data_IF_153015966010
#
_entry.id   IF_153015966010
#
_cell.length_a   1.000
_cell.length_b   1.000
_cell.length_c   1.000
_cell.angle_alpha   90.00
_cell.angle_beta   90.00
_cell.angle_gamma   90.00
#
_symmetry.space_group_name_H-M   'P 1'
#
loop_
_entity.id
_entity.type
_entity.pdbx_description
1 polymer ?
#
# COMPACT_ATOMS: atom_id res chain seq x y z
N UNK A 1 4.92 -0.05 -83.89
CA UNK A 1 3.74 0.87 -84.00
C UNK A 1 4.30 2.14 -82.66
N UNK A 2 5.37 2.86 -83.24
CA UNK A 2 5.20 4.48 -84.12
C UNK A 2 3.92 5.18 -83.13
N UNK A 3 4.02 6.06 -82.37
CA UNK A 3 5.07 7.19 -82.94
C UNK A 3 5.43 8.34 -81.80
N UNK A 4 5.95 8.98 -80.79
CA UNK A 4 6.36 10.50 -81.12
C UNK A 4 5.59 11.36 -80.74
N UNK A 5 5.17 12.70 -80.48
CA UNK A 5 6.83 13.69 -80.12
C UNK A 5 5.73 15.00 -79.65
N UNK A 6 6.53 15.82 -78.71
CA UNK A 6 6.56 17.24 -79.02
C UNK A 6 6.75 17.40 -77.56
N UNK A 7 7.87 18.57 -76.73
CA UNK A 7 8.81 19.43 -77.08
C UNK A 7 8.13 20.45 -77.26
N UNK A 8 8.30 22.21 -76.25
CA UNK A 8 9.33 22.93 -75.63
C UNK A 8 8.83 23.44 -74.57
N UNK A 9 9.68 24.07 -73.65
CA UNK A 9 10.57 25.48 -74.10
C UNK A 9 11.12 25.16 -72.19
N UNK A 10 12.48 25.65 -72.61
CA UNK A 10 13.65 26.52 -71.40
C UNK A 10 13.10 27.34 -70.86
N UNK A 11 13.58 27.73 -69.77
CA UNK A 11 14.48 29.15 -69.50
C UNK A 11 15.15 28.89 -68.49
N UNK A 12 16.90 28.85 -68.02
CA UNK A 12 17.21 30.07 -67.76
C UNK A 12 18.11 29.74 -66.24
N UNK A 13 18.81 29.88 -66.07
CA UNK A 13 19.19 29.81 -64.04
C UNK A 13 19.84 30.82 -64.25
N UNK A 14 20.28 30.86 -62.58
CA UNK A 14 21.23 31.60 -61.92
C UNK A 14 21.77 30.69 -60.84
N UNK A 15 22.96 31.12 -61.15
CA UNK A 15 23.89 30.72 -60.22
C UNK A 15 23.90 31.77 -58.84
N UNK A 16 23.50 31.03 -57.60
CA UNK A 16 23.47 31.90 -56.37
C UNK A 16 24.90 31.53 -55.37
N UNK A 17 25.74 31.70 -54.89
CA UNK A 17 26.64 31.57 -53.98
C UNK A 17 26.20 32.28 -52.49
N UNK A 18 25.64 31.10 -51.28
CA UNK A 18 25.44 32.21 -50.54
C UNK A 18 26.29 32.04 -49.22
N UNK A 19 26.89 33.04 -48.85
CA UNK A 19 27.49 33.18 -47.47
C UNK A 19 26.71 33.08 -46.42
N UNK A 20 26.22 32.19 -45.93
CA UNK A 20 25.74 32.69 -43.95
C UNK A 20 26.35 32.30 -42.59
N UNK A 21 26.95 33.34 -42.74
CA UNK A 21 28.06 33.29 -41.37
C UNK A 21 27.04 32.19 -40.39
N UNK A 22 28.23 32.24 -39.25
CA UNK A 22 27.70 31.25 -38.21
C UNK A 22 27.78 32.10 -36.75
N UNK A 23 26.08 31.77 -36.97
CA UNK A 23 25.84 31.85 -35.73
C UNK A 23 25.91 30.83 -34.94
N UNK A 24 26.81 30.98 -33.72
CA UNK A 24 26.73 29.60 -32.77
C UNK A 24 25.81 29.76 -31.80
N UNK A 25 24.63 28.87 -32.24
CA UNK A 25 23.85 28.67 -31.80
C UNK A 25 24.25 27.57 -30.40
N UNK A 26 24.32 28.87 -29.41
CA UNK A 26 24.67 27.61 -27.87
C UNK A 26 23.46 27.39 -27.36
N UNK A 27 23.46 25.99 -28.00
CA UNK A 27 22.25 24.60 -27.09
C UNK A 27 22.70 24.90 -25.85
N UNK A 28 21.68 25.50 -25.35
CA UNK A 28 21.26 25.85 -23.61
C UNK A 28 21.03 24.36 -23.42
N UNK A 29 21.75 23.17 -23.21
CA UNK A 29 21.84 22.46 -22.42
C UNK A 29 20.47 22.77 -21.61
N UNK A 30 19.34 22.54 -21.58
CA UNK A 30 18.50 22.71 -20.08
C UNK A 30 18.51 21.44 -19.05
N UNK A 31 19.52 22.15 -18.19
CA UNK A 31 19.47 21.32 -16.98
C UNK A 31 17.73 20.69 -16.67
N UNK A 32 17.38 19.91 -16.91
CA UNK A 32 16.78 19.02 -16.17
C UNK A 32 16.41 19.43 -14.95
N UNK A 33 15.67 20.27 -14.41
CA UNK A 33 15.47 20.70 -13.06
C UNK A 33 14.87 19.10 -12.47
N UNK A 34 15.99 18.99 -11.64
CA UNK A 34 15.42 17.51 -10.54
C UNK A 34 14.18 17.92 -9.82
N UNK A 35 12.93 17.23 -9.91
CA UNK A 35 12.06 17.17 -9.35
C UNK A 35 12.16 17.43 -8.01
N UNK A 36 11.23 18.40 -7.53
CA UNK A 36 11.37 18.71 -6.47
C UNK A 36 11.01 17.72 -5.13
N UNK A 37 11.97 17.47 -4.32
CA UNK A 37 11.23 16.14 -3.42
C UNK A 37 9.52 16.40 -2.56
N UNK A 38 8.51 15.33 -2.83
CA UNK A 38 7.49 15.51 -1.88
C UNK A 38 7.77 15.77 -0.94
N UNK A 39 6.81 16.46 0.38
CA UNK A 39 7.01 16.95 1.29
C UNK A 39 7.55 15.97 2.44
N UNK A 40 7.18 14.68 2.13
CA UNK A 40 7.43 13.58 3.55
C UNK A 40 8.85 13.20 2.93
N UNK A 41 9.47 13.16 1.93
CA UNK A 41 10.40 12.77 1.44
C UNK A 41 11.78 14.14 2.26
N UNK A 42 11.26 15.45 2.01
CA UNK A 42 11.86 16.20 2.58
C UNK A 42 12.54 15.97 4.10
N UNK A 43 10.91 15.52 4.77
CA UNK A 43 10.70 14.95 6.21
C UNK A 43 11.67 14.05 6.64
N UNK A 44 11.69 13.02 5.65
CA UNK A 44 12.61 12.25 6.08
C UNK A 44 14.08 12.61 6.03
N UNK A 45 14.58 13.41 4.67
CA UNK A 45 16.18 13.70 4.98
C UNK A 45 16.21 14.41 5.94
N UNK A 46 15.19 15.60 6.58
CA UNK A 46 15.82 16.46 7.83
C UNK A 46 15.85 15.57 9.04
N UNK A 47 14.61 14.11 8.77
CA UNK A 47 15.08 13.39 10.44
C UNK A 47 16.56 13.00 10.30
N UNK A 48 16.80 12.38 8.90
CA UNK A 48 18.88 11.45 8.96
C UNK A 48 19.16 12.57 9.17
N UNK A 49 19.35 13.91 8.63
CA UNK A 49 20.46 14.94 8.86
C UNK A 49 20.69 14.67 10.78
N UNK A 50 19.55 15.03 11.43
CA UNK A 50 19.39 15.54 13.00
C UNK A 50 19.42 14.02 13.14
N UNK A 51 19.54 12.72 13.22
CA UNK A 51 19.59 11.57 13.56
C UNK A 51 20.64 10.26 12.91
N UNK A 52 21.61 10.59 13.32
CA UNK A 52 22.78 9.62 12.47
C UNK A 52 22.74 8.34 12.37
N UNK A 53 22.75 7.73 13.66
CA UNK A 53 21.97 6.67 14.17
C UNK A 53 20.60 6.04 13.23
N UNK A 54 19.59 6.49 12.95
CA UNK A 54 18.72 6.02 11.69
C UNK A 54 19.29 6.27 10.63
N UNK A 55 19.98 7.10 10.26
CA UNK A 55 20.68 7.09 9.24
C UNK A 55 21.30 5.90 8.36
N UNK A 56 22.14 5.80 9.44
CA UNK A 56 23.37 4.68 9.28
C UNK A 56 22.26 3.16 9.21
N UNK A 57 21.44 3.11 10.51
CA UNK A 57 20.75 2.23 10.11
C UNK A 57 19.43 2.15 8.65
N UNK A 58 19.52 2.93 8.23
CA UNK A 58 18.75 3.02 7.02
C UNK A 58 19.17 2.39 5.72
N UNK A 59 20.77 3.09 5.83
CA UNK A 59 21.58 2.90 4.68
C UNK A 59 21.70 1.03 4.56
N UNK A 60 22.32 1.05 5.86
CA UNK A 60 22.39 -0.62 6.41
C UNK A 60 20.86 -1.66 5.82
N UNK A 61 20.00 -1.14 6.06
CA UNK A 61 18.67 -1.59 5.52
C UNK A 61 18.29 -2.03 3.85
N UNK A 62 18.82 -0.74 3.20
CA UNK A 62 18.76 -0.76 2.04
C UNK A 62 19.67 -1.61 1.21
N UNK A 63 20.89 -1.39 1.81
CA UNK A 63 21.83 -2.63 1.27
C UNK A 63 21.99 -4.13 1.74
N UNK A 64 21.25 -4.32 2.25
CA UNK A 64 20.73 -5.46 3.02
C UNK A 64 19.74 -6.13 2.44
N UNK A 65 18.57 -5.19 1.99
CA UNK A 65 17.54 -5.80 1.35
C UNK A 65 18.05 -5.94 -0.46
N UNK A 66 18.79 -4.92 -0.76
CA UNK A 66 19.37 -5.25 -2.32
C UNK A 66 17.87 -5.56 -3.33
N UNK A 67 17.03 -4.85 -3.20
CA UNK A 67 15.94 -4.75 -4.25
C UNK A 67 16.11 -3.72 -4.80
N UNK A 68 15.59 -3.78 -6.77
CA UNK A 68 15.08 -2.85 -7.37
C UNK A 68 16.61 -1.96 -7.88
N UNK A 69 17.60 -1.63 -7.02
CA UNK A 69 18.77 -0.95 -7.12
C UNK A 69 18.68 0.02 -6.16
N UNK A 70 17.43 -0.13 -5.43
CA UNK A 70 17.46 0.60 -4.23
C UNK A 70 18.36 0.90 -3.11
N UNK A 71 19.48 0.78 -3.37
CA UNK A 71 20.66 0.47 -2.26
C UNK A 71 21.46 2.08 -1.91
N UNK A 72 21.11 2.83 -2.26
CA UNK A 72 21.36 3.88 -1.75
C UNK A 72 20.55 5.26 -0.79
N UNK A 73 20.72 6.23 0.34
CA UNK A 73 19.61 7.02 0.37
C UNK A 73 18.89 7.73 -1.30
N UNK A 74 19.43 7.90 -2.19
CA UNK A 74 19.44 8.94 -3.06
C UNK A 74 18.65 7.89 -3.75
N UNK A 75 18.85 6.93 -4.41
CA UNK A 75 17.97 5.78 -5.29
C UNK A 75 16.61 5.73 -3.83
N UNK A 76 16.96 6.04 -2.84
CA UNK A 76 15.45 5.50 -1.92
C UNK A 76 14.88 6.87 -1.45
N UNK A 77 15.10 8.05 -1.89
CA UNK A 77 14.46 9.06 -1.86
C UNK A 77 13.74 9.45 -3.17
N UNK A 78 14.12 8.52 -4.11
CA UNK A 78 13.69 8.81 -5.91
C UNK A 78 12.36 7.98 -5.75
N UNK A 79 12.76 6.46 -4.83
CA UNK A 79 11.75 5.70 -4.76
C UNK A 79 10.64 5.88 -3.85
N UNK A 80 10.67 6.51 -3.08
CA UNK A 80 9.76 7.12 -1.76
C UNK A 80 9.60 8.30 -2.85
N UNK A 81 9.80 9.61 -3.57
CA UNK A 81 8.48 10.61 -4.30
C UNK A 81 7.64 9.80 -5.44
N UNK A 82 8.14 8.69 -5.93
CA UNK A 82 7.29 8.31 -6.93
C UNK A 82 6.36 7.01 -6.23
N UNK A 83 6.88 6.64 -4.91
CA UNK A 83 5.67 5.51 -3.96
C UNK A 83 4.30 6.51 -3.12
N UNK A 84 4.61 7.73 -2.70
CA UNK A 84 3.48 7.66 -2.17
C UNK A 84 2.56 8.80 -2.78
N UNK A 85 3.08 8.97 -4.12
CA UNK A 85 1.64 9.55 -5.31
C UNK A 85 1.09 7.78 -6.54
N UNK A 86 1.95 6.87 -5.85
CA UNK A 86 1.70 5.76 -6.57
C UNK A 86 0.07 4.86 -6.96
N UNK A 87 -0.24 5.18 -7.91
CA UNK A 87 -1.67 4.90 -8.61
C UNK A 87 -1.94 3.51 -8.32
N UNK A 88 -2.69 2.95 -7.69
CA UNK A 88 -2.69 1.36 -7.85
C UNK A 88 -3.51 0.85 -8.75
N UNK A 89 -2.88 -0.62 -8.48
CA UNK A 89 -2.91 -1.32 -10.02
C UNK A 89 -3.13 -3.30 -9.52
N UNK A 90 -4.13 -3.90 -9.86
CA UNK A 90 -4.60 -4.64 -9.34
C UNK A 90 -3.10 -6.00 -9.55
N UNK A 91 -2.54 -5.72 -10.72
CA UNK A 91 -1.60 -6.93 -10.77
C UNK A 91 -0.19 -6.29 -9.79
N UNK A 92 -0.10 -5.42 -9.41
CA UNK A 92 0.88 -4.44 -8.14
C UNK A 92 0.40 -4.37 -6.90
N UNK A 93 -0.35 -3.67 -6.78
CA UNK A 93 -0.53 -3.21 -5.41
C UNK A 93 -0.23 -3.93 -4.06
N UNK A 94 -0.52 -5.39 -4.18
CA UNK A 94 0.59 -5.93 -2.59
C UNK A 94 2.37 -5.91 -3.04
N UNK A 95 2.39 -5.88 -4.32
CA UNK A 95 3.93 -5.71 -4.62
C UNK A 95 4.48 -4.54 -4.52
N UNK A 96 3.75 -3.70 -4.60
CA UNK A 96 4.42 -2.42 -4.03
C UNK A 96 4.40 -1.93 -2.50
N UNK A 97 2.98 -2.42 -2.23
CA UNK A 97 3.44 -2.57 -0.38
C UNK A 97 4.21 -3.05 -0.21
N UNK A 98 4.24 -4.48 -0.26
CA UNK A 98 5.31 -5.32 0.31
C UNK A 98 7.14 -4.64 0.13
N UNK A 99 6.86 -4.01 -1.14
CA UNK A 99 8.39 -3.33 -1.48
C UNK A 99 8.89 -2.84 -0.55
N UNK A 100 7.79 -1.88 -0.18
CA UNK A 100 8.18 -0.50 0.51
C UNK A 100 8.65 -0.47 1.82
N UNK A 101 7.59 -1.90 2.35
CA UNK A 101 8.38 -2.79 3.79
C UNK A 101 9.29 -3.12 3.78
N UNK A 102 9.88 -4.03 3.25
CA UNK A 102 10.94 -4.69 2.62
C UNK A 102 12.44 -4.18 2.57
N UNK A 103 12.39 -2.69 2.28
CA UNK A 103 13.37 -1.63 1.98
C UNK A 103 13.90 -1.13 3.45
N UNK A 104 12.37 -1.39 4.45
CA UNK A 104 13.17 -0.51 5.95
C UNK A 104 12.84 -2.00 6.81
N UNK A 105 12.53 -3.06 6.69
CA UNK A 105 12.41 -3.94 7.72
C UNK A 105 13.46 -4.82 7.54
N UNK A 106 14.61 -4.34 7.13
CA UNK A 106 16.04 -5.49 7.30
C UNK A 106 17.03 -4.46 8.49
N UNK A 107 15.92 -3.63 9.82
CA UNK A 107 17.07 -3.10 10.15
C UNK A 107 15.91 -3.41 11.42
N UNK A 108 16.03 -3.64 13.02
CA UNK A 108 15.46 -3.53 14.03
C UNK A 108 15.49 -2.66 14.45
N UNK A 109 16.59 -1.54 14.53
CA UNK A 109 16.59 -0.50 15.00
C UNK A 109 15.82 0.78 14.21
N UNK A 110 15.36 0.55 13.12
CA UNK A 110 14.60 1.23 12.42
C UNK A 110 12.78 1.14 12.95
N UNK A 111 12.35 -0.44 13.29
CA UNK A 111 11.35 -0.86 13.46
C UNK A 111 11.30 -0.25 15.08
N UNK A 112 12.27 0.05 15.66
CA UNK A 112 12.01 0.06 17.12
C UNK A 112 12.23 1.96 17.11
N UNK A 113 12.44 2.34 16.51
CA UNK A 113 12.68 4.08 15.98
C UNK A 113 11.58 4.83 16.60
N UNK A 114 11.10 5.01 17.42
CA UNK A 114 9.83 5.86 17.31
C UNK A 114 9.64 7.34 16.19
N UNK A 115 10.79 8.10 16.28
CA UNK A 115 10.48 8.96 15.19
C UNK A 115 10.45 8.83 14.01
N UNK A 116 11.49 7.83 13.76
CA UNK A 116 10.77 6.48 12.08
C UNK A 116 9.90 6.20 12.11
N UNK A 117 9.02 5.36 13.19
CA UNK A 117 7.95 4.87 12.84
C UNK A 117 6.96 6.19 13.04
N UNK A 118 6.88 7.31 13.29
CA UNK A 118 5.84 8.32 13.08
C UNK A 118 6.24 8.90 11.36
N UNK A 119 7.58 8.71 11.30
CA UNK A 119 7.54 9.40 9.87
C UNK A 119 7.08 8.14 8.90
N UNK A 120 7.12 6.67 8.80
CA UNK A 120 6.43 5.22 8.07
C UNK A 120 4.76 6.04 8.24
N UNK A 121 3.94 6.27 9.27
CA UNK A 121 2.74 6.21 9.61
C UNK A 121 2.61 7.74 8.42
N UNK A 122 3.16 8.50 8.28
CA UNK A 122 2.60 10.00 8.09
C UNK A 122 3.46 9.54 6.35
N UNK A 123 3.67 8.79 6.11
CA UNK A 123 4.06 8.25 4.93
C UNK A 123 2.52 7.51 4.17
N UNK A 124 2.09 7.03 5.41
CA UNK A 124 1.33 5.80 4.82
C UNK A 124 -0.51 6.86 4.51
N UNK A 125 0.16 7.62 5.31
CA UNK A 125 -1.22 8.89 5.28
C UNK A 125 -1.17 9.32 4.04
N UNK A 126 0.38 10.15 3.88
CA UNK A 126 0.43 10.69 2.67
C UNK A 126 -0.29 10.31 1.63
N UNK A 127 -0.13 8.86 1.46
CA UNK A 127 -0.53 8.40 0.04
C UNK A 127 -1.81 7.95 0.23
N UNK A 128 -2.48 7.29 1.60
CA UNK A 128 -4.01 7.38 1.71
C UNK A 128 -4.44 8.66 1.56
N UNK A 129 -4.00 10.26 1.59
CA UNK A 129 -4.52 11.01 1.00
C UNK A 129 -4.43 11.45 -0.52
N UNK A 130 -2.98 10.65 -1.16
CA UNK A 130 -3.42 10.52 -2.55
C UNK A 130 -4.19 9.80 -3.66
N UNK A 131 -4.80 8.64 -2.20
CA UNK A 131 -5.68 7.99 -2.83
C UNK A 131 -7.54 8.35 -2.83
N UNK A 132 -6.83 9.41 -1.71
CA UNK A 132 -8.60 10.44 -2.09
C UNK A 132 -9.00 11.23 -3.10
N UNK A 133 -7.81 11.63 -4.50
CA UNK A 133 -7.62 12.18 -5.27
C UNK A 133 -8.19 11.76 -6.27
N UNK A 134 -9.44 11.89 -7.48
CA UNK A 134 -9.09 11.60 -8.88
C UNK A 134 -8.22 11.01 -9.79
N UNK A 135 -6.82 11.30 -9.49
CA UNK A 135 -5.95 10.56 -10.00
C UNK A 135 -5.41 9.34 -9.54
N UNK A 136 -5.89 8.69 -8.56
CA UNK A 136 -5.52 7.95 -7.91
C UNK A 136 -6.55 6.56 -8.94
N UNK A 137 -7.44 7.24 -9.65
CA UNK A 137 -8.21 6.30 -10.26
C UNK A 137 -7.70 6.00 -11.75
N UNK A 138 -6.67 6.32 -12.26
CA UNK A 138 -5.89 6.21 -14.10
C UNK A 138 -6.30 4.73 -13.97
N UNK A 139 -5.87 4.04 -13.14
CA UNK A 139 -5.44 2.30 -13.55
C UNK A 139 -7.03 1.87 -12.86
N UNK A 140 -8.04 2.14 -12.84
CA UNK A 140 -8.96 1.55 -12.46
C UNK A 140 -9.45 0.32 -12.74
N UNK A 141 -8.79 0.21 -14.28
CA UNK A 141 -9.81 -0.76 -15.34
C UNK A 141 -8.84 -2.14 -14.89
N UNK A 142 -7.80 -2.09 -14.71
CA UNK A 142 -6.46 -3.25 -14.11
C UNK A 142 -7.36 -4.00 -13.33
N UNK A 143 -8.31 -3.49 -11.96
CA UNK A 143 -9.20 -4.01 -11.02
C UNK A 143 -10.69 -4.63 -11.68
N UNK A 144 -11.18 -4.09 -12.89
CA UNK A 144 -12.40 -4.61 -13.65
C UNK A 144 -11.39 -5.93 -14.36
N UNK A 145 -10.47 -6.03 -14.54
CA UNK A 145 -9.62 -6.66 -15.29
C UNK A 145 -9.27 -7.99 -14.45
N UNK A 146 -9.21 -7.98 -13.20
CA UNK A 146 -8.92 -9.04 -12.62
C UNK A 146 -10.14 -9.70 -11.91
N UNK A 147 -10.39 -10.75 -12.30
CA UNK A 147 -11.54 -11.56 -11.97
C UNK A 147 -11.65 -11.91 -9.72
N UNK A 148 -10.68 -11.98 -9.54
CA UNK A 148 -10.30 -11.64 -7.95
C UNK A 148 -10.91 -10.85 -7.30
N UNK A 149 -11.48 -9.86 -7.88
CA UNK A 149 -12.06 -8.66 -7.43
C UNK A 149 -13.20 -9.03 -7.38
N UNK A 150 -13.93 -9.57 -8.48
CA UNK A 150 -15.29 -10.08 -8.78
C UNK A 150 -16.32 -8.67 -8.60
N UNK A 151 -16.06 -7.42 -9.27
CA UNK A 151 -16.59 -6.41 -9.85
C UNK A 151 -18.21 -6.60 -9.87
N UNK A 152 -18.71 -7.60 -10.06
CA UNK A 152 -19.87 -7.44 -10.04
C UNK A 152 -21.18 -7.74 -8.42
N UNK A 153 -20.21 -7.55 -7.89
CA UNK A 153 -20.81 -8.18 -6.60
C UNK A 153 -21.11 -6.79 -6.13
N UNK A 154 -20.49 -5.44 -6.57
CA UNK A 154 -20.38 -4.13 -6.04
C UNK A 154 -21.50 -3.47 -6.29
N UNK A 155 -22.16 -2.55 -5.62
CA UNK A 155 -22.42 -1.37 -6.57
C UNK A 155 -21.36 -0.27 -6.94
N UNK A 156 -21.97 0.50 -8.30
CA UNK A 156 -21.13 1.14 -8.92
C UNK A 156 -22.13 2.23 -9.34
N UNK A 157 -22.14 3.37 -8.52
CA UNK A 157 -23.07 4.44 -8.67
C UNK A 157 -23.10 5.17 -10.22
N UNK A 158 -24.13 6.18 -10.78
CA UNK A 158 -24.21 6.67 -11.63
C UNK A 158 -22.73 7.32 -12.27
N UNK A 159 -22.49 8.08 -11.25
CA UNK A 159 -20.76 8.83 -11.27
C UNK A 159 -19.84 8.00 -11.45
N UNK A 160 -19.95 6.60 -11.15
CA UNK A 160 -18.55 5.85 -10.81
C UNK A 160 -18.22 6.41 -9.45
N UNK A 161 -16.54 5.66 -9.42
CA UNK A 161 -15.55 5.91 -8.48
C UNK A 161 -15.35 7.21 -8.62
N UNK A 162 -15.03 8.07 -7.64
CA UNK A 162 -14.76 9.47 -7.74
C UNK A 162 -12.86 9.21 -7.41
N UNK A 163 -12.56 8.37 -6.41
CA UNK A 163 -11.23 8.01 -5.66
C UNK A 163 -11.17 6.57 -5.66
N UNK A 164 -9.96 6.16 -5.33
CA UNK A 164 -9.32 4.87 -5.41
C UNK A 164 -9.94 4.70 -3.76
N UNK A 165 -9.48 5.28 -3.07
CA UNK A 165 -10.52 4.76 -1.52
C UNK A 165 -11.59 4.76 -1.29
N UNK A 166 -12.54 5.57 -2.27
CA UNK A 166 -14.06 5.18 -2.66
C UNK A 166 -14.71 3.73 -3.02
N UNK A 167 -13.38 3.14 -4.23
CA UNK A 167 -13.44 1.84 -5.00
C UNK A 167 -13.22 0.78 -4.08
N UNK A 168 -11.44 1.18 -2.88
CA UNK A 168 -10.94 -0.16 -2.03
C UNK A 168 -12.39 0.16 -0.76
N UNK A 169 -13.22 1.05 -0.39
CA UNK A 169 -14.45 0.75 0.72
C UNK A 169 -15.92 0.34 -0.67
N UNK A 170 -15.99 0.04 -1.62
CA UNK A 170 -16.97 -0.45 -2.21
C UNK A 170 -18.02 -0.75 -1.59
N UNK A 171 -19.09 -1.04 -2.08
CA UNK A 171 -20.17 -1.50 -1.45
C UNK A 171 -21.09 -2.31 -2.02
N UNK A 172 -21.35 -3.51 -1.25
CA UNK A 172 -21.67 -4.93 -1.62
C UNK A 172 -23.06 -4.72 -2.13
N UNK A 173 -23.38 -4.99 -3.10
CA UNK A 173 -24.80 -5.22 -3.91
C UNK A 173 -26.02 -5.91 -2.47
N UNK A 174 -26.96 -6.15 -2.51
CA UNK A 174 -27.78 -6.48 -1.82
C UNK A 174 -28.11 -8.26 -2.78
N UNK A 175 -28.10 -9.48 -1.44
CA UNK A 175 -28.10 -10.45 -1.87
C UNK A 175 -26.61 -11.22 -2.07
N UNK A 176 -25.56 -10.34 -2.73
CA UNK A 176 -24.49 -11.24 -2.60
C UNK A 176 -23.23 -11.39 -1.35
N UNK A 177 -23.53 -11.22 0.08
CA UNK A 177 -23.31 -12.44 1.32
C UNK A 177 -24.56 -12.18 2.15
N UNK A 178 -25.03 -13.05 1.98
CA UNK A 178 -26.54 -13.76 2.74
C UNK A 178 -26.12 -13.76 4.07
N UNK A 179 -26.74 -13.35 4.97
CA UNK A 179 -26.65 -13.68 6.14
C UNK A 179 -26.95 -14.68 6.69
N UNK A 180 -26.77 -15.95 7.24
CA UNK A 180 -27.10 -16.82 7.92
C UNK A 180 -27.53 -16.85 9.15
N UNK A 181 -28.50 -17.51 9.70
CA UNK A 181 -29.09 -17.70 11.38
C UNK A 181 -29.94 -17.21 11.25
N UNK A 182 -30.63 -15.91 10.84
CA UNK A 182 -31.24 -14.70 10.97
C UNK A 182 -32.26 -15.34 12.11
N UNK A 183 -31.88 -14.28 13.10
CA UNK A 183 -33.02 -14.71 14.36
C UNK A 183 -32.45 -16.27 15.77
N UNK A 184 -31.13 -16.58 15.07
CA UNK A 184 -30.80 -17.94 15.89
C UNK A 184 -29.25 -17.37 16.30
N UNK A 185 -29.29 -17.09 17.89
CA UNK A 185 -28.34 -16.93 18.91
C UNK A 185 -27.51 -17.89 18.75
N UNK A 186 -27.37 -18.98 18.38
CA UNK A 186 -26.27 -19.99 18.16
C UNK A 186 -25.42 -19.48 17.30
N UNK A 187 -25.61 -18.64 16.05
CA UNK A 187 -24.74 -18.44 15.31
C UNK A 187 -24.06 -17.30 15.14
N UNK A 188 -22.59 -17.34 15.07
CA UNK A 188 -21.85 -16.43 14.85
C UNK A 188 -22.00 -16.46 13.30
N UNK A 189 -21.47 -15.47 12.34
CA UNK A 189 -21.30 -15.12 10.79
C UNK A 189 -19.86 -14.13 10.95
N UNK A 190 -19.12 -14.87 9.33
CA UNK A 190 -18.06 -13.97 9.72
C UNK A 190 -18.38 -12.55 9.38
N UNK A 191 -17.48 -11.20 10.11
CA UNK A 191 -17.07 -10.54 9.86
C UNK A 191 -17.06 -9.57 8.97
N UNK A 192 -15.93 -10.20 7.95
CA UNK A 192 -15.54 -9.72 6.78
C UNK A 192 -15.66 -10.85 5.62
N UNK A 193 -15.30 -10.88 3.95
CA UNK A 193 -14.69 -11.44 3.42
C UNK A 193 -13.48 -11.47 3.51
N UNK A 194 -12.71 -12.95 4.32
CA UNK A 194 -11.45 -13.07 4.80
C UNK A 194 -11.13 -14.28 4.56
N UNK A 195 -9.89 -14.43 4.83
CA UNK A 195 -9.03 -16.16 5.00
C UNK A 195 -9.46 -16.57 6.37
N UNK A 196 -9.39 -16.93 6.90
CA UNK A 196 -10.04 -17.98 8.21
C UNK A 196 -8.03 -18.82 8.67
N UNK A 197 -7.35 -18.05 9.58
CA UNK A 197 -6.36 -18.67 10.16
C UNK A 197 -5.89 -19.01 11.08
N UNK A 198 -6.90 -19.65 12.05
CA UNK A 198 -7.16 -20.25 13.31
C UNK A 198 -8.00 -19.94 14.04
N UNK A 199 -8.19 -20.64 15.09
CA UNK A 199 -8.81 -20.26 16.71
C UNK A 199 -8.11 -20.38 18.07
N UNK A 200 -7.96 -20.35 19.21
CA UNK A 200 -7.17 -20.41 20.00
C UNK A 200 -7.97 -20.31 21.57
N UNK A 201 -7.70 -21.48 22.31
CA UNK A 201 -8.56 -20.87 23.32
C UNK A 201 -7.87 -19.76 24.12
N UNK A 202 -8.83 -19.20 24.71
CA UNK A 202 -8.26 -17.96 25.58
C UNK A 202 -8.54 -18.48 27.28
N UNK A 203 -6.99 -18.24 27.71
CA UNK A 203 -6.73 -18.88 29.60
C UNK A 203 -7.79 -18.00 30.11
N UNK A 204 -7.71 -18.31 31.52
CA UNK A 204 -8.22 -17.66 32.79
C UNK A 204 -7.44 -16.57 32.73
N UNK A 205 -6.35 -16.38 32.49
CA UNK A 205 -5.64 -15.41 32.60
C UNK A 205 -5.54 -14.22 31.50
N UNK A 206 -6.64 -14.19 30.86
CA UNK A 206 -6.43 -13.65 29.64
C UNK A 206 -5.54 -13.28 28.53
N UNK A 207 -4.92 -14.63 28.85
CA UNK A 207 -3.32 -14.93 27.57
C UNK A 207 -4.54 -15.74 26.55
N UNK A 208 -3.37 -15.84 25.13
CA UNK A 208 -3.89 -16.99 24.07
C UNK A 208 -2.15 -17.09 23.63
N UNK A 209 -2.52 -18.62 23.36
CA UNK A 209 -1.29 -19.08 22.90
C UNK A 209 -1.04 -19.49 21.26
N UNK A 210 -0.97 -18.91 20.59
CA UNK A 210 -0.73 -19.29 19.30
C UNK A 210 0.34 -19.13 18.63
N UNK A 211 0.48 -20.29 17.81
CA UNK A 211 1.43 -20.42 17.03
C UNK A 211 2.94 -20.79 17.96
N UNK A 212 2.81 -21.13 19.47
CA UNK A 212 4.16 -21.03 19.84
C UNK A 212 4.68 -19.21 20.85
N UNK A 213 3.69 -18.59 20.85
CA UNK A 213 3.76 -17.47 21.47
C UNK A 213 2.83 -16.62 22.49
N UNK A 214 2.97 -16.56 23.60
CA UNK A 214 1.97 -16.24 24.54
C UNK A 214 1.44 -15.07 24.39
N UNK A 215 0.15 -14.27 24.18
CA UNK A 215 -0.54 -12.52 23.86
C UNK A 215 -1.59 -12.93 24.47
N UNK A 216 -1.53 -11.67 25.37
CA UNK A 216 -2.46 -11.15 26.29
C UNK A 216 -3.05 -10.19 25.50
N UNK A 217 -4.91 -10.40 26.19
CA UNK A 217 -6.23 -9.73 25.49
C UNK A 217 -5.54 -8.48 26.25
N UNK A 218 -4.94 -8.22 27.54
CA UNK A 218 -5.44 -7.06 27.48
C UNK A 218 -4.45 -6.08 27.30
N UNK A 219 -3.11 -6.45 26.54
CA UNK A 219 -2.63 -5.68 25.94
C UNK A 219 -2.85 -5.42 24.56
N UNK A 220 -3.83 -6.45 23.93
CA UNK A 220 -4.81 -5.91 23.01
C UNK A 220 -5.61 -5.46 22.51
N UNK A 221 -6.44 -4.92 23.93
CA UNK A 221 -7.30 -3.89 24.23
C UNK A 221 -6.59 -2.47 24.98
N UNK A 222 -5.56 -2.52 24.97
CA UNK A 222 -4.65 -1.44 25.81
C UNK A 222 -5.21 -0.90 26.81
N UNK A 223 -5.38 -2.15 27.68
CA UNK A 223 -5.85 -2.24 28.96
C UNK A 223 -7.49 -1.80 28.98
N UNK A 224 -8.13 -1.84 28.54
CA UNK A 224 -9.67 -1.79 28.16
C UNK A 224 -10.59 -2.25 29.35
N UNK A 225 -11.22 -2.19 29.71
CA UNK A 225 -12.25 -2.69 30.76
C UNK A 225 -13.15 -3.77 30.78
N UNK A 226 -12.69 -4.27 29.40
CA UNK A 226 -13.46 -5.59 28.98
C UNK A 226 -12.49 -6.85 28.60
N UNK A 227 -11.13 -6.72 28.92
CA UNK A 227 -10.26 -7.63 29.17
C UNK A 227 -10.28 -9.11 29.65
N UNK A 228 -11.33 -9.05 30.99
CA UNK A 228 -11.88 -10.07 31.66
C UNK A 228 -12.88 -10.55 31.16
N UNK A 229 -14.01 -10.07 30.59
CA UNK A 229 -14.95 -10.38 29.52
C UNK A 229 -14.49 -11.95 28.50
N UNK A 230 -13.20 -11.49 28.30
CA UNK A 230 -12.95 -12.85 27.55
C UNK A 230 -12.23 -14.10 27.89
N UNK A 231 -12.00 -14.09 28.95
CA UNK A 231 -11.72 -15.28 29.76
C UNK A 231 -12.42 -16.32 30.21
N UNK A 232 -11.37 -17.76 29.15
CA UNK A 232 -12.31 -18.96 28.84
C UNK A 232 -13.17 -18.68 27.70
N UNK A 233 -12.70 -17.64 27.02
CA UNK A 233 -13.32 -17.63 25.64
C UNK A 233 -12.74 -18.35 24.41
N UNK A 234 -12.93 -17.62 23.26
CA UNK A 234 -12.06 -17.95 21.97
C UNK A 234 -11.90 -17.26 21.15
N UNK A 235 -10.03 -17.27 20.80
CA UNK A 235 -9.84 -15.63 20.01
C UNK A 235 -10.08 -16.56 18.54
N UNK A 236 -10.28 -15.83 17.55
CA UNK A 236 -10.45 -16.29 16.13
C UNK A 236 -9.97 -15.26 15.59
N UNK A 237 -9.08 -15.96 14.65
CA UNK A 237 -8.30 -14.81 13.42
C UNK A 237 -8.46 -14.91 12.09
N UNK A 238 -8.85 -14.08 11.65
CA UNK A 238 -8.98 -14.14 10.29
C UNK A 238 -8.39 -12.89 9.23
N UNK A 239 -7.37 -13.25 8.12
CA UNK A 239 -6.71 -11.73 7.42
C UNK A 239 -7.68 -11.50 5.52
N UNK A 240 -7.74 -10.33 5.93
CA UNK A 240 -8.59 -10.06 4.33
C UNK A 240 -7.21 -9.38 3.48
N UNK A 241 -7.57 -9.93 2.37
CA UNK A 241 -6.59 -9.91 1.54
C UNK A 241 -6.77 -8.63 0.80
N UNK A 242 -5.91 -7.80 -0.20
CA UNK A 242 -5.89 -6.72 -1.04
C UNK A 242 -7.30 -6.77 -1.81
N UNK A 243 -7.77 -7.31 -2.46
CA UNK A 243 -9.33 -8.01 -3.41
C UNK A 243 -10.13 -8.32 -2.44
N UNK A 244 -10.67 -8.29 -1.65
CA UNK A 244 -10.80 -8.80 -1.00
C UNK A 244 -11.66 -7.40 -0.34
N UNK A 245 -13.54 -7.25 0.00
CA UNK A 245 -14.43 -6.31 0.34
C UNK A 245 -14.02 -6.21 1.76
N UNK A 246 -13.43 -4.08 1.68
CA UNK A 246 -12.79 -3.91 3.15
C UNK A 246 -13.52 -3.18 3.49
N UNK A 247 -14.63 -3.59 4.07
CA UNK A 247 -15.95 -3.48 5.22
C UNK A 247 -16.54 -4.41 6.11
N UNK A 248 -15.88 -4.83 7.23
CA UNK A 248 -16.12 -4.98 8.45
C UNK A 248 -17.89 -4.99 8.87
N UNK A 249 -18.24 -6.02 9.38
CA UNK A 249 -19.84 -6.03 9.66
C UNK A 249 -19.81 -6.78 11.15
N UNK A 250 -20.88 -6.60 11.99
CA UNK A 250 -20.82 -7.08 13.31
C UNK A 250 -21.12 -8.42 13.39
N UNK A 251 -20.63 -10.04 13.89
CA UNK A 251 -20.56 -11.12 13.66
C UNK A 251 -21.79 -11.58 14.31
N UNK A 252 -22.39 -10.66 15.52
CA UNK A 252 -23.23 -11.60 16.32
C UNK A 252 -24.68 -10.25 16.35
N UNK A 253 -25.28 -9.96 16.46
CA UNK A 253 -26.37 -8.79 17.52
C UNK A 253 -25.92 -8.38 18.93
N UNK A 254 -25.38 -6.96 18.77
CA UNK A 254 -25.39 -6.91 20.03
C UNK A 254 -25.38 -5.27 20.17
N UNK A 255 -24.85 -4.64 21.56
CA UNK A 255 -25.16 -3.81 21.87
C UNK A 255 -23.75 -2.80 21.88
N UNK A 256 -23.14 -1.64 20.37
CA UNK A 256 -21.69 -1.66 21.03
C UNK A 256 -21.60 -0.73 22.17
N UNK A 257 -20.54 -1.07 22.95
CA UNK A 257 -20.26 -0.64 24.46
C UNK A 257 -18.73 -0.23 23.98
N UNK A 258 -17.48 -0.53 23.04
CA UNK A 258 -16.66 0.49 23.00
C UNK A 258 -16.47 0.96 21.56
N UNK A 259 -15.62 1.90 20.81
CA UNK A 259 -15.39 1.58 20.10
C UNK A 259 -13.72 2.78 19.63
N UNK A 260 -12.85 2.49 19.95
CA UNK A 260 -11.28 3.16 19.51
C UNK A 260 -10.58 2.43 18.52
N UNK A 261 -9.95 3.64 18.04
CA UNK A 261 -8.63 3.79 17.19
C UNK A 261 -7.54 3.44 17.99
N UNK A 262 -7.00 2.50 18.21
CA UNK A 262 -5.49 2.39 18.90
C UNK A 262 -4.52 2.19 17.99
N UNK A 263 -3.42 3.28 18.29
CA UNK A 263 -2.58 3.64 17.57
C UNK A 263 -1.42 2.24 17.70
N UNK A 264 -0.25 2.46 16.81
CA UNK A 264 0.33 1.13 17.22
C UNK A 264 1.36 1.57 15.66
N UNK A 265 2.23 0.53 15.60
CA UNK A 265 3.03 0.62 14.63
C UNK A 265 2.53 0.56 12.90
N UNK A 266 2.79 1.04 12.09
CA UNK A 266 2.71 0.69 10.51
C UNK A 266 3.88 -0.43 10.14
N UNK A 267 3.89 -1.71 10.13
CA UNK A 267 4.71 -2.39 10.22
C UNK A 267 4.73 -3.29 9.50
N UNK A 268 5.07 -4.45 8.61
CA UNK A 268 4.93 -5.53 7.50
C UNK A 268 6.23 -6.68 8.08
N UNK A 269 6.49 -7.19 8.49
CA UNK A 269 7.80 -8.66 8.22
C UNK A 269 7.68 -8.87 6.69
N UNK A 270 8.41 -8.90 5.95
CA UNK A 270 8.41 -9.32 4.61
C UNK A 270 9.88 -9.57 4.62
N UNK A 271 9.77 -10.91 3.89
CA UNK A 271 10.97 -11.45 3.89
C UNK A 271 11.12 -11.65 1.88
N UNK A 272 12.50 -12.24 1.98
CA UNK A 272 12.80 -12.55 -0.11
C UNK A 272 12.63 -14.32 0.14
N UNK A 273 11.76 -14.40 -1.25
CA UNK A 273 11.57 -16.31 -0.69
C UNK A 273 13.37 -16.49 -1.56
N UNK A 274 14.09 -17.27 -1.33
CA UNK A 274 15.49 -17.66 -1.52
C UNK A 274 15.45 -18.44 -3.35
N UNK A 275 14.54 -19.08 -3.39
CA UNK A 275 14.29 -19.38 -4.75
C UNK A 275 13.87 -18.65 -5.96
N UNK A 276 12.88 -18.24 -5.71
CA UNK A 276 11.79 -17.04 -6.54
C UNK A 276 12.68 -15.58 -6.60
N UNK A 277 13.44 -15.30 -5.80
CA UNK A 277 13.50 -13.68 -5.19
C UNK A 277 12.36 -13.04 -5.35
N UNK A 278 11.26 -13.80 -5.05
CA UNK A 278 9.84 -12.46 -5.24
C UNK A 278 9.59 -12.35 -3.32
N UNK A 279 9.61 -11.25 -3.08
CA UNK A 279 8.96 -10.83 -1.85
C UNK A 279 7.40 -10.87 -1.33
N UNK A 280 7.89 -11.37 0.10
CA UNK A 280 5.86 -12.16 0.66
C UNK A 280 6.43 -11.05 1.75
N UNK A 281 4.85 -11.03 2.04
CA UNK A 281 4.83 -10.78 3.68
C UNK A 281 4.90 -11.99 4.32
N UNK A 282 5.52 -12.21 5.77
CA UNK A 282 5.71 -13.23 6.51
C UNK A 282 4.02 -12.57 7.35
N UNK A 283 3.62 -13.76 7.93
CA UNK A 283 2.69 -14.12 8.45
C UNK A 283 3.50 -14.30 10.05
N UNK A 284 4.10 -13.69 10.71
CA UNK A 284 4.89 -14.07 12.08
C UNK A 284 3.84 -13.85 13.02
N UNK A 285 4.07 -14.33 14.17
CA UNK A 285 3.31 -14.23 15.17
C UNK A 285 2.88 -12.83 16.12
N UNK A 286 2.32 -12.04 15.92
CA UNK A 286 2.17 -10.96 17.02
C UNK A 286 1.70 -9.92 16.47
N UNK A 287 1.88 -9.51 15.27
CA UNK A 287 1.98 -7.97 14.56
C UNK A 287 0.37 -7.26 14.95
N UNK A 288 -0.04 -8.52 14.90
CA UNK A 288 -1.96 -7.85 15.19
C UNK A 288 -1.67 -7.31 16.81
N UNK A 289 -0.90 -7.61 17.36
CA UNK A 289 -1.01 -6.92 18.85
C UNK A 289 0.00 -5.87 19.12
N UNK A 290 0.99 -5.22 17.86
CA UNK A 290 1.28 -4.17 17.92
C UNK A 290 1.25 -3.00 16.85
N UNK A 291 0.44 -3.64 16.03
CA UNK A 291 0.00 -2.73 14.70
C UNK A 291 -1.04 -1.69 15.25
N UNK A 292 -1.07 -0.58 14.62
CA UNK A 292 -2.14 -0.03 14.88
C UNK A 292 -3.63 -0.62 14.51
N UNK A 293 -4.91 -0.55 14.90
CA UNK A 293 -6.37 -1.26 14.96
C UNK A 293 -7.08 -0.25 15.31
N UNK A 294 -8.64 -1.25 14.49
CA UNK A 294 -9.70 -0.86 15.30
C UNK A 294 -9.86 -1.68 16.49
N UNK A 295 -11.02 -1.00 17.84
CA UNK A 295 -11.39 -1.87 18.22
C UNK A 295 -13.17 -1.40 18.18
N UNK A 296 -13.88 -2.54 18.22
CA UNK A 296 -15.28 -2.69 18.67
C UNK A 296 -15.47 -3.80 19.81
N UNK A 297 -16.18 -3.28 20.93
CA UNK A 297 -16.98 -4.02 21.88
C UNK A 297 -18.17 -3.85 22.04
#
# INVERSE_FOLDING_TARGET
MLTQRRVAKARVGLFALLWLTGTWLMASLAQESVPADQPIVSDLKQLLQTRPDIQAALVESLVKADWNAVTTLEAYFGYLNEAVTRIPRADSLLKDAVAFYYLINQSDALRKSEPFQQWVIRFVQDWGGFLDTPASLAQIQSFYADPHYRMDDYFVGPGGWQNYNQFFAREVKPGKRPVDGRCDEAVIVSPADSVFLGTWPIADDASIEAKGVRHSITALLQGGAYADAFKGGVFTHAFLNVNDYHRFHTPAAGKVLEQQVILGKMDLEVQRHPDTGEIEPLDPVGYQFTQARGLLI
#
